data_IF_435602395117
#
_entry.id   IF_435602395117
#
_cell.length_a   1.000
_cell.length_b   1.000
_cell.length_c   1.000
_cell.angle_alpha   90.00
_cell.angle_beta   90.00
_cell.angle_gamma   90.00
#
_symmetry.space_group_name_H-M   'P 1'
#
loop_
_entity.id
_entity.type
_entity.pdbx_description
1 polymer ?
#
# COMPACT_ATOMS: atom_id res chain seq x y z
N UNK A 1 -10.40 -1.13 -10.03
CA UNK A 1 -9.67 -2.19 -9.14
C UNK A 1 -10.26 -3.56 -9.28
N UNK A 2 -9.27 -4.50 -10.19
CA UNK A 2 -9.74 -5.73 -10.46
C UNK A 2 -8.60 -6.70 -8.95
N UNK A 3 -8.16 -5.86 -8.26
CA UNK A 3 -7.83 -6.50 -6.96
C UNK A 3 -8.32 -7.63 -5.86
N UNK A 4 -9.79 -7.41 -6.16
CA UNK A 4 -10.43 -7.99 -4.78
C UNK A 4 -10.62 -9.27 -5.64
N UNK A 5 -10.52 -9.68 -6.81
CA UNK A 5 -10.60 -11.21 -7.72
C UNK A 5 -8.96 -11.70 -7.50
N UNK A 6 -7.86 -10.98 -7.56
CA UNK A 6 -6.74 -11.42 -7.50
C UNK A 6 -6.16 -12.17 -6.22
N UNK A 7 -6.69 -11.77 -4.94
CA UNK A 7 -6.48 -11.55 -3.38
C UNK A 7 -7.05 -13.48 -3.64
N UNK A 8 -6.25 -14.00 -4.04
CA UNK A 8 -6.20 -15.61 -4.37
C UNK A 8 -5.25 -16.46 -3.27
N UNK A 9 -6.18 -17.43 -2.58
CA UNK A 9 -5.48 -18.54 -1.46
C UNK A 9 -4.52 -18.52 -0.36
N UNK A 10 -4.63 -17.21 -0.20
CA UNK A 10 -4.23 -17.10 1.65
C UNK A 10 -5.46 -17.03 2.10
N UNK A 11 -5.94 -18.32 2.87
CA UNK A 11 -6.80 -18.46 3.84
C UNK A 11 -7.06 -17.62 4.63
N UNK A 12 -5.84 -16.90 5.32
CA UNK A 12 -5.57 -16.11 6.92
C UNK A 12 -5.67 -14.53 6.81
N UNK A 13 -5.08 -14.33 5.30
CA UNK A 13 -5.34 -13.08 5.01
C UNK A 13 -6.79 -12.19 4.52
N UNK A 14 -7.28 -13.30 4.08
CA UNK A 14 -8.64 -12.97 3.36
C UNK A 14 -9.71 -12.80 4.71
N UNK A 15 -9.56 -13.43 5.25
CA UNK A 15 -10.35 -13.98 6.61
C UNK A 15 -10.31 -12.79 7.56
N UNK A 16 -9.27 -12.53 7.88
CA UNK A 16 -8.89 -10.98 8.72
C UNK A 16 -9.09 -10.30 7.72
N UNK A 17 -9.08 -10.05 6.52
CA UNK A 17 -9.66 -8.24 6.13
C UNK A 17 -11.08 -8.65 6.29
N UNK A 18 -11.92 -9.43 5.94
CA UNK A 18 -13.06 -9.72 6.15
C UNK A 18 -13.77 -9.68 7.77
N UNK A 19 -12.86 -10.13 8.62
CA UNK A 19 -13.50 -9.93 10.14
C UNK A 19 -13.01 -8.29 10.07
N UNK A 20 -11.70 -7.69 9.77
CA UNK A 20 -11.53 -6.91 10.34
C UNK A 20 -12.37 -5.57 9.42
N UNK A 21 -12.94 -5.70 8.43
CA UNK A 21 -14.07 -4.97 7.89
C UNK A 21 -15.45 -4.95 7.76
N UNK A 22 -15.91 -6.31 9.40
CA UNK A 22 -16.71 -6.32 9.86
C UNK A 22 -17.73 -7.19 9.10
N UNK A 23 -17.14 -7.99 8.27
CA UNK A 23 -17.94 -9.26 7.79
C UNK A 23 -17.61 -10.51 8.56
N UNK A 24 -16.98 -10.58 9.45
CA UNK A 24 -16.95 -11.72 9.60
C UNK A 24 -15.91 -12.96 9.21
N UNK A 25 -16.64 -14.04 9.35
CA UNK A 25 -15.97 -15.06 8.43
C UNK A 25 -16.92 -15.34 6.97
N UNK A 26 -17.10 -13.89 7.09
CA UNK A 26 -18.17 -14.33 5.24
C UNK A 26 -17.06 -13.72 4.38
N UNK A 27 -16.01 -14.21 3.72
CA UNK A 27 -14.99 -14.06 2.67
C UNK A 27 -15.99 -13.78 1.40
N UNK A 28 -16.56 -14.68 1.26
CA UNK A 28 -17.45 -14.36 0.24
C UNK A 28 -18.22 -13.26 -0.57
N UNK A 29 -18.98 -12.61 0.49
CA UNK A 29 -19.65 -11.45 1.08
C UNK A 29 -18.71 -10.30 1.09
N UNK A 30 -17.64 -10.51 1.98
CA UNK A 30 -16.61 -9.48 1.25
C UNK A 30 -16.09 -9.13 0.38
N UNK A 31 -15.58 -9.99 -0.18
CA UNK A 31 -15.25 -10.17 -2.02
C UNK A 31 -15.73 -9.48 -2.60
N UNK A 32 -17.46 -9.89 -2.32
CA UNK A 32 -18.86 -9.21 -3.34
C UNK A 32 -18.88 -7.86 -3.20
N UNK A 33 -18.69 -7.05 -1.78
CA UNK A 33 -19.14 -5.89 -1.66
C UNK A 33 -18.23 -4.56 -1.44
N UNK A 34 -16.82 -5.53 -0.89
CA UNK A 34 -15.42 -4.74 -0.87
C UNK A 34 -15.39 -3.52 -1.79
N UNK A 35 -15.41 -4.00 -2.79
CA UNK A 35 -15.02 -2.90 -4.38
C UNK A 35 -16.28 -1.57 -3.70
N UNK A 36 -17.39 -1.86 -3.70
CA UNK A 36 -18.04 -1.21 -3.86
C UNK A 36 -18.53 0.10 -2.61
N UNK A 37 -17.69 -0.61 -1.30
CA UNK A 37 -17.97 0.23 -0.35
C UNK A 37 -16.71 1.22 0.48
N UNK A 38 -15.53 0.52 -0.40
CA UNK A 38 -14.27 0.59 -0.09
C UNK A 38 -13.11 0.98 -0.60
N UNK A 39 -13.61 1.09 -2.06
CA UNK A 39 -12.84 2.05 -3.23
C UNK A 39 -13.05 3.69 -2.91
N UNK A 40 -11.59 3.91 -2.66
CA UNK A 40 -11.22 5.27 -2.89
C UNK A 40 -11.46 6.24 -4.22
N UNK A 41 -11.53 4.89 -5.23
CA UNK A 41 -12.20 5.23 -6.89
C UNK A 41 -13.38 5.66 -7.07
N UNK A 42 -14.14 4.82 -6.14
CA UNK A 42 -15.98 4.59 -6.23
C UNK A 42 -16.05 5.54 -5.33
N UNK A 43 -16.07 6.09 -4.37
CA UNK A 43 -16.51 7.45 -3.58
C UNK A 43 -15.52 8.40 -4.00
N UNK A 44 -14.91 8.80 -4.57
CA UNK A 44 -14.77 9.71 -5.35
C UNK A 44 -13.07 10.75 -4.44
N UNK A 45 -13.16 10.13 -3.88
CA UNK A 45 -11.68 9.98 -2.64
C UNK A 45 -10.56 10.90 -3.56
N UNK A 46 -10.01 9.91 -4.41
CA UNK A 46 -8.82 9.60 -5.53
C UNK A 46 -8.65 10.93 -6.20
N UNK A 47 -10.15 11.53 -6.26
CA UNK A 47 -10.38 12.46 -7.59
C UNK A 47 -10.70 13.70 -6.53
N UNK A 48 -10.28 13.78 -5.49
CA UNK A 48 -10.28 15.28 -5.18
C UNK A 48 -9.14 16.54 -5.12
N UNK A 49 -9.49 17.60 -5.65
CA UNK A 49 -8.44 17.91 -5.94
C UNK A 49 -7.48 18.18 -5.39
N UNK A 50 -7.41 18.81 -4.12
CA UNK A 50 -6.82 19.14 -3.07
C UNK A 50 -6.54 17.92 -1.85
N UNK A 51 -4.93 17.35 -1.95
CA UNK A 51 -4.43 15.78 -1.06
C UNK A 51 -2.98 16.56 -0.67
N UNK A 52 -3.06 15.37 0.79
CA UNK A 52 -1.64 15.90 1.51
C UNK A 52 -0.90 15.33 0.01
N UNK A 53 0.78 15.75 0.36
CA UNK A 53 1.85 15.53 -0.29
C UNK A 53 1.91 13.93 -0.45
N UNK A 54 1.53 12.93 -1.22
CA UNK A 54 1.73 11.57 -1.20
C UNK A 54 2.98 10.80 -1.66
N UNK A 55 3.63 10.29 -1.34
CA UNK A 55 4.63 9.21 -1.50
C UNK A 55 4.31 7.75 -1.66
N UNK A 56 3.89 6.91 -3.39
CA UNK A 56 3.13 5.97 -3.60
C UNK A 56 4.68 5.08 -3.58
N UNK A 57 4.58 3.76 -2.95
CA UNK A 57 5.74 2.93 -2.55
C UNK A 57 5.45 1.80 -2.41
N UNK A 58 5.64 0.74 -3.84
CA UNK A 58 5.26 -1.23 -3.35
C UNK A 58 6.58 -1.04 -4.22
N UNK A 59 6.29 -2.63 -4.43
CA UNK A 59 7.33 -3.49 -5.26
C UNK A 59 6.02 -4.10 -6.66
N UNK A 60 6.62 -4.04 -7.80
CA UNK A 60 5.88 -4.67 -9.23
C UNK A 60 5.37 -5.86 -9.21
N UNK A 61 6.36 -6.36 -8.16
CA UNK A 61 5.46 -8.10 -8.50
C UNK A 61 4.53 -8.45 -6.77
N UNK A 62 3.69 -7.15 -6.23
CA UNK A 62 3.00 -7.48 -5.24
C UNK A 62 1.54 -8.15 -5.09
N UNK A 63 1.89 -9.66 -4.70
CA UNK A 63 0.51 -10.43 -4.98
C UNK A 63 -0.46 -9.56 -4.20
N UNK A 64 -0.21 -9.20 -3.08
CA UNK A 64 -1.47 -8.95 -1.92
C UNK A 64 -2.35 -7.70 -2.26
N UNK A 65 -1.33 -6.68 -3.11
CA UNK A 65 -2.01 -5.10 -3.13
C UNK A 65 -1.50 -5.22 -4.62
N UNK A 66 -1.80 -5.52 -5.51
CA UNK A 66 -1.06 -4.69 -6.72
C UNK A 66 -0.79 -3.89 -7.21
N UNK A 67 0.29 -3.50 -7.57
CA UNK A 67 0.68 -2.34 -8.59
C UNK A 67 -0.28 -1.61 -9.35
N UNK A 68 -1.00 -2.78 -10.02
CA UNK A 68 -2.03 -1.87 -11.01
C UNK A 68 -2.77 -0.47 -10.11
N UNK A 69 -3.05 -0.63 -8.78
CA UNK A 69 -4.08 0.10 -7.76
C UNK A 69 -2.98 1.23 -7.48
N UNK A 70 -1.85 1.07 -7.62
CA UNK A 70 -0.64 2.63 -7.82
C UNK A 70 -0.77 3.02 -9.04
N UNK A 71 -0.84 2.56 -10.14
CA UNK A 71 -0.82 3.18 -11.39
C UNK A 71 -2.18 3.53 -11.57
N UNK A 72 -3.55 3.36 -11.04
CA UNK A 72 -4.88 4.26 -11.08
C UNK A 72 -4.65 5.42 -10.14
N UNK A 73 -3.92 5.22 -8.75
CA UNK A 73 -4.18 6.06 -8.44
C UNK A 73 -3.00 7.26 -8.69
N UNK A 74 -2.17 7.41 -9.75
CA UNK A 74 -1.15 8.03 -10.38
C UNK A 74 -2.20 9.28 -11.42
N UNK A 75 -3.35 8.34 -11.90
CA UNK A 75 -3.82 8.98 -12.60
C UNK A 75 -5.14 9.94 -12.71
N UNK A 76 -5.43 10.20 -10.82
CA UNK A 76 -6.51 10.53 -10.57
C UNK A 76 -6.26 11.52 -9.12
N UNK A 77 -7.13 12.90 -9.45
CA UNK A 77 -6.60 13.81 -8.05
C UNK A 77 -5.04 14.50 -8.31
N UNK A 78 -4.85 15.57 -7.44
CA UNK A 78 -3.80 15.78 -7.02
C UNK A 78 -2.59 15.25 -7.12
N UNK A 79 -1.33 15.90 -7.79
CA UNK A 79 -0.09 14.81 -8.05
C UNK A 79 0.63 14.04 -7.03
N UNK A 80 1.20 13.05 -7.38
CA UNK A 80 1.87 11.76 -6.27
C UNK A 80 2.98 11.98 -6.73
N UNK A 81 3.95 11.51 -5.92
CA UNK A 81 5.45 10.97 -5.82
C UNK A 81 4.88 9.34 -6.32
N UNK A 82 6.42 8.68 -6.73
CA UNK A 82 5.90 7.26 -7.02
C UNK A 82 7.52 7.16 -6.84
N UNK A 83 7.23 5.54 -6.28
CA UNK A 83 8.74 5.06 -6.33
C UNK A 83 8.49 3.37 -6.07
N UNK A 84 8.23 2.93 -7.07
CA UNK A 84 8.17 1.40 -7.45
C UNK A 84 9.70 0.86 -7.60
N UNK A 85 9.52 -0.27 -6.58
CA UNK A 85 10.73 -1.26 -7.21
C UNK A 85 10.79 -2.88 -7.76
N UNK A 86 11.76 -2.72 -8.48
CA UNK A 86 11.43 -3.98 -9.92
C UNK A 86 12.25 -4.73 -8.66
N UNK A 87 11.12 -6.15 -9.20
CA UNK A 87 11.31 -7.48 -9.22
C UNK A 87 11.16 -7.43 -7.70
N UNK A 88 10.34 -6.99 -6.60
CA UNK A 88 10.10 -7.33 -5.36
C UNK A 88 8.06 -7.28 -5.25
N UNK A 89 8.61 -8.35 -4.07
CA UNK A 89 6.85 -8.24 -3.98
C UNK A 89 6.11 -7.40 -3.16
N UNK A 90 5.62 -7.67 -1.74
CA UNK A 90 5.03 -6.88 -0.88
C UNK A 90 5.62 -5.38 -0.42
N UNK A 91 5.22 -4.12 -0.64
CA UNK A 91 5.64 -3.62 -0.23
C UNK A 91 7.26 -2.82 -0.41
N UNK A 92 7.41 -3.69 -1.75
CA UNK A 92 9.11 -3.37 -2.15
C UNK A 92 10.42 -3.19 -0.98
N UNK A 93 9.93 -4.32 -0.21
CA UNK A 93 11.02 -4.55 0.89
C UNK A 93 12.03 -5.78 0.72
N UNK A 94 12.95 -5.32 1.20
CA UNK A 94 13.32 -4.62 2.55
C UNK A 94 14.04 -2.72 1.68
N UNK A 95 14.32 -2.55 0.25
CA UNK A 95 14.60 -1.29 0.22
C UNK A 95 13.62 -0.09 0.13
N UNK A 96 12.28 -0.53 0.36
CA UNK A 96 11.27 0.89 0.53
C UNK A 96 11.88 1.21 1.77
N UNK A 97 11.86 0.39 3.10
CA UNK A 97 12.29 0.81 4.11
C UNK A 97 13.19 2.44 3.86
N UNK A 98 13.97 2.00 3.27
CA UNK A 98 15.20 3.19 3.26
C UNK A 98 15.04 4.55 2.01
N UNK A 99 13.73 4.05 0.73
CA UNK A 99 13.29 5.18 0.46
C UNK A 99 12.26 6.20 1.22
N UNK A 100 11.34 5.31 1.94
CA UNK A 100 10.46 5.84 3.18
C UNK A 100 10.78 6.86 4.03
N UNK A 101 11.94 6.71 4.42
CA UNK A 101 12.65 7.45 5.50
C UNK A 101 13.08 8.71 5.36
N UNK A 102 14.07 8.00 4.13
CA UNK A 102 14.55 9.53 3.16
C UNK A 102 13.81 10.66 2.75
N UNK A 103 12.62 10.19 2.28
CA UNK A 103 10.98 11.35 1.95
C UNK A 103 10.76 11.65 2.78
N UNK A 104 10.40 11.02 4.67
CA UNK A 104 10.28 11.41 5.59
C UNK A 104 11.11 12.44 5.99
N UNK A 105 12.19 12.06 6.15
CA UNK A 105 13.15 13.21 7.05
C UNK A 105 13.34 14.64 5.60
N UNK A 106 13.39 14.50 4.34
CA UNK A 106 13.16 15.44 3.67
C UNK A 106 12.26 16.24 3.78
N UNK A 107 10.74 15.47 3.87
CA UNK A 107 9.23 16.29 4.07
C UNK A 107 9.63 17.03 5.30
N UNK A 108 10.12 16.71 6.31
CA UNK A 108 10.09 17.25 7.35
C UNK A 108 11.46 18.38 7.66
N UNK A 109 12.57 18.13 6.74
CA UNK A 109 13.71 18.45 7.17
C UNK A 109 14.68 18.25 8.15
N UNK A 110 14.75 17.00 8.60
CA UNK A 110 14.85 16.11 9.31
C UNK A 110 16.54 16.12 8.87
N UNK A 111 17.95 16.33 9.52
CA UNK A 111 18.79 16.33 9.66
C UNK A 111 19.65 14.99 10.12
N UNK A 112 19.18 13.89 9.62
CA UNK A 112 19.79 12.57 10.50
C UNK A 112 19.66 11.38 9.32
N UNK A 113 20.70 10.33 9.93
CA UNK A 113 21.03 9.27 9.27
C UNK A 113 19.93 8.36 8.91
N UNK A 114 18.92 8.32 7.77
CA UNK A 114 18.47 6.63 7.76
C UNK A 114 18.39 5.56 8.15
N UNK A 115 19.96 5.29 8.08
CA UNK A 115 20.46 3.92 8.03
C UNK A 115 20.78 3.68 9.64
N UNK A 116 20.99 4.93 10.21
CA UNK A 116 21.04 4.73 12.07
C UNK A 116 20.24 4.43 12.48
N UNK A 117 19.02 5.24 11.87
CA UNK A 117 17.84 5.10 12.44
C UNK A 117 17.25 3.59 12.15
N UNK A 118 17.34 3.44 11.03
CA UNK A 118 16.83 1.32 10.70
C UNK A 118 17.60 0.59 11.78
N UNK A 119 18.43 0.92 12.08
CA UNK A 119 19.32 -0.09 12.91
C UNK A 119 18.64 0.22 14.30
N UNK A 120 17.88 1.22 14.85
CA UNK A 120 17.41 1.07 16.11
C UNK A 120 15.87 0.59 16.11
N UNK A 121 15.60 0.11 15.12
CA UNK A 121 14.03 -0.37 14.59
C UNK A 121 14.24 -1.85 15.13
N UNK A 122 13.37 -2.34 15.96
CA UNK A 122 13.32 -3.77 16.95
C UNK A 122 12.97 -4.74 15.56
N UNK A 123 13.12 -4.46 14.10
CA UNK A 123 13.16 -5.69 13.26
C UNK A 123 14.51 -5.74 12.73
N UNK A 124 14.65 -7.87 12.72
CA UNK A 124 15.35 -8.39 12.10
C UNK A 124 14.83 -8.81 10.93
N UNK A 125 15.02 -8.49 9.92
CA UNK A 125 14.70 -9.41 8.94
C UNK A 125 15.03 -11.30 8.97
N UNK A 126 14.33 -11.92 9.09
CA UNK A 126 14.18 -13.14 8.71
C UNK A 126 14.48 -13.43 7.45
N UNK A 127 15.23 -13.89 6.90
CA UNK A 127 16.06 -14.33 6.13
C UNK A 127 16.03 -15.87 6.14
#
# INVERSE_FOLDING_TARGET
>A
MRGWSSVADCCSLCDTLAYKFGYGTDVEKFKKEASDKFSLLKDGTLDKPTCARLLLVNGTEDEIFPIDDYYLALQHGAPKEARFVPDRKHMGEPESFFIILKWIYALFGIDANPIAQLQTLPFKPKY
#
